data_IF_371208536749
#
_entry.id   IF_371208536749
#
_cell.length_a   1.000
_cell.length_b   1.000
_cell.length_c   1.000
_cell.angle_alpha   90.00
_cell.angle_beta   90.00
_cell.angle_gamma   90.00
#
_symmetry.space_group_name_H-M   'P 1'
#
loop_
_entity.id
_entity.type
_entity.pdbx_description
1 polymer ?
#
# COMPACT_ATOMS: atom_id res chain seq x y z
N UNK A 1 28.67 0.06 5.11
CA UNK A 1 26.96 0.57 5.31
C UNK A 1 25.84 -0.41 5.89
N UNK A 2 25.53 -0.79 6.51
CA UNK A 2 24.25 -1.27 6.95
C UNK A 2 22.90 -1.29 6.47
N UNK A 3 22.99 -1.93 5.48
CA UNK A 3 21.51 -2.19 4.79
C UNK A 3 20.99 -2.88 5.56
N UNK A 4 19.95 -2.35 6.15
CA UNK A 4 19.07 -2.56 7.47
C UNK A 4 18.13 -2.78 6.15
N UNK A 5 17.40 -3.89 5.86
CA UNK A 5 16.09 -4.10 4.98
C UNK A 5 15.55 -4.40 6.29
N UNK A 6 14.51 -2.67 5.59
CA UNK A 6 13.34 -1.91 6.44
C UNK A 6 12.52 -2.98 5.49
N UNK A 7 11.38 -3.51 6.21
CA UNK A 7 10.22 -3.80 5.92
C UNK A 7 9.49 -2.28 5.82
N UNK A 8 9.26 -2.24 4.73
CA UNK A 8 8.63 -0.85 4.44
C UNK A 8 7.04 -0.70 4.74
N UNK A 9 6.29 -2.35 4.82
CA UNK A 9 4.95 -2.61 5.07
C UNK A 9 5.10 -2.93 6.53
N UNK A 10 5.59 -3.40 7.35
CA UNK A 10 5.83 -3.24 8.92
C UNK A 10 5.72 -2.35 9.29
N UNK A 11 7.57 -1.50 9.01
CA UNK A 11 8.12 -0.52 10.02
C UNK A 11 7.69 0.98 9.47
N UNK A 12 6.87 1.15 8.26
CA UNK A 12 6.92 2.27 7.61
C UNK A 12 5.28 2.82 7.56
N UNK A 13 4.32 1.78 8.41
CA UNK A 13 3.06 2.33 8.44
C UNK A 13 2.73 3.55 8.48
N UNK A 14 3.18 4.08 9.55
CA UNK A 14 3.30 5.41 10.14
C UNK A 14 3.69 6.80 9.30
N UNK A 15 4.58 6.55 8.86
CA UNK A 15 5.37 6.95 8.01
C UNK A 15 6.93 6.52 7.87
N UNK A 16 7.63 6.99 6.64
CA UNK A 16 9.21 6.65 6.72
C UNK A 16 9.89 6.57 7.94
N UNK A 17 10.45 5.76 7.94
CA UNK A 17 11.41 5.75 9.14
C UNK A 17 12.99 6.14 8.46
N UNK A 18 13.01 5.80 7.49
CA UNK A 18 14.43 6.23 6.75
C UNK A 18 14.40 7.85 6.29
N UNK A 19 13.07 8.21 6.47
CA UNK A 19 13.14 10.10 6.22
C UNK A 19 13.54 9.94 4.65
N UNK A 20 14.22 10.73 4.25
CA UNK A 20 14.88 11.31 3.00
C UNK A 20 15.41 9.99 2.13
N UNK A 21 15.91 9.05 3.23
CA UNK A 21 16.46 7.95 2.52
C UNK A 21 15.55 6.49 1.72
N UNK A 22 14.26 7.81 1.75
CA UNK A 22 13.47 6.20 1.16
C UNK A 22 13.43 5.57 -0.20
N UNK A 23 13.28 4.49 -0.52
CA UNK A 23 13.95 4.05 -1.63
C UNK A 23 12.71 3.60 -2.55
N UNK A 24 11.50 4.50 -1.56
CA UNK A 24 9.81 4.62 -2.55
C UNK A 24 9.51 6.00 -3.21
N UNK A 25 10.20 7.06 -2.26
CA UNK A 25 10.31 8.47 -2.75
C UNK A 25 9.61 8.89 -3.77
N UNK A 26 9.89 8.37 -5.20
CA UNK A 26 9.95 8.60 -6.18
C UNK A 26 8.34 8.38 -6.58
N UNK A 27 7.50 7.58 -6.08
CA UNK A 27 5.82 6.86 -5.80
C UNK A 27 5.26 8.61 -5.32
N UNK A 28 6.25 9.04 -4.24
CA UNK A 28 4.88 9.99 -3.34
C UNK A 28 4.52 10.82 -4.31
N UNK A 29 5.02 11.08 -5.31
CA UNK A 29 4.65 12.44 -6.63
C UNK A 29 3.46 11.65 -7.09
N UNK A 30 3.76 10.75 -7.69
CA UNK A 30 2.20 9.66 -8.06
C UNK A 30 1.07 9.68 -7.19
N UNK A 31 1.31 8.78 -6.18
CA UNK A 31 0.55 9.22 -4.85
C UNK A 31 -0.38 10.29 -4.68
N UNK A 32 0.04 11.24 -4.54
CA UNK A 32 -0.40 12.71 -4.18
C UNK A 32 -0.95 13.33 -5.28
N UNK A 33 -0.67 12.84 -6.85
CA UNK A 33 -1.52 13.08 -7.95
C UNK A 33 -2.87 12.58 -7.90
N UNK A 34 -2.85 11.01 -7.64
CA UNK A 34 -4.00 10.01 -7.69
C UNK A 34 -4.49 11.21 -6.57
N UNK A 35 -4.59 11.35 -5.31
CA UNK A 35 -5.31 11.41 -4.02
C UNK A 35 -5.70 12.85 -4.45
N UNK A 36 -5.32 13.66 -4.93
CA UNK A 36 -5.95 15.23 -5.41
C UNK A 36 -6.67 15.08 -6.82
N UNK A 37 -6.25 13.92 -7.84
CA UNK A 37 -7.07 13.80 -9.29
C UNK A 37 -8.37 13.48 -8.76
N UNK A 38 -8.47 12.33 -7.58
CA UNK A 38 -9.69 10.99 -7.36
C UNK A 38 -10.75 11.63 -6.83
N UNK A 39 -11.70 12.08 -6.74
CA UNK A 39 -12.91 12.40 -6.49
C UNK A 39 -13.21 11.39 -5.14
N UNK A 40 -13.62 11.45 -4.15
CA UNK A 40 -14.42 10.72 -3.20
C UNK A 40 -14.58 9.87 -3.50
N UNK A 41 -16.23 9.98 -4.14
CA UNK A 41 -16.93 9.15 -4.45
C UNK A 41 -16.54 8.44 -5.43
N UNK A 42 -15.30 8.34 -6.57
CA UNK A 42 -14.66 7.65 -7.40
C UNK A 42 -13.81 6.50 -6.31
N UNK A 43 -13.38 7.18 -5.33
CA UNK A 43 -12.55 5.99 -4.52
C UNK A 43 -13.23 5.26 -3.85
N UNK A 44 -14.59 5.67 -3.40
CA UNK A 44 -15.42 4.77 -2.98
C UNK A 44 -16.65 3.73 -4.04
N UNK A 45 -16.39 4.24 -4.84
CA UNK A 45 -16.17 3.03 -5.82
C UNK A 45 -15.99 2.20 -5.89
N UNK A 46 -14.33 2.38 -6.43
CA UNK A 46 -13.14 1.59 -6.70
C UNK A 46 -13.77 0.67 -5.37
N UNK A 47 -13.10 1.26 -3.96
CA UNK A 47 -13.34 0.03 -2.42
C UNK A 47 -14.65 -0.77 -2.78
N UNK A 48 -15.45 -0.65 -3.22
CA UNK A 48 -17.12 -1.84 -3.35
C UNK A 48 -16.37 -2.54 -4.51
N UNK A 49 -16.18 -2.39 -5.83
CA UNK A 49 -15.36 -3.15 -6.86
C UNK A 49 -14.47 -4.34 -6.62
N UNK A 50 -13.21 -3.71 -5.59
CA UNK A 50 -12.51 -4.42 -4.70
C UNK A 50 -13.17 -5.15 -3.63
N UNK A 51 -13.85 -4.95 -3.12
CA UNK A 51 -14.33 -5.50 -2.48
C UNK A 51 -15.38 -6.88 -2.79
N UNK A 52 -15.37 -6.62 -3.85
CA UNK A 52 -16.86 -7.59 -4.63
C UNK A 52 -15.69 -8.27 -5.34
N UNK A 53 -14.88 -8.04 -5.60
CA UNK A 53 -13.77 -8.99 -6.68
C UNK A 53 -13.30 -9.93 -4.82
N UNK A 54 -12.92 -9.01 -4.26
CA UNK A 54 -12.56 -10.31 -3.10
C UNK A 54 -13.71 -11.28 -2.61
N UNK A 55 -14.55 -10.89 -2.37
CA UNK A 55 -15.65 -11.80 -2.23
C UNK A 55 -15.74 -13.25 -2.82
N UNK A 56 -15.83 -12.80 -5.03
CA UNK A 56 -16.09 -13.37 -5.57
C UNK A 56 -14.48 -14.05 -6.21
N UNK A 57 -13.28 -13.98 -5.51
CA UNK A 57 -12.32 -14.46 -5.32
C UNK A 57 -12.25 -15.68 -4.75
N UNK A 58 -11.24 -16.73 -5.04
CA UNK A 58 -11.57 -18.37 -4.27
C UNK A 58 -10.42 -18.04 -3.18
N UNK A 59 -10.87 -18.42 -1.80
CA UNK A 59 -10.38 -17.54 -0.17
C UNK A 59 -8.91 -18.38 -0.57
N UNK A 60 -7.89 -17.28 -0.13
CA UNK A 60 -6.45 -17.72 -0.14
C UNK A 60 -5.98 -18.15 1.42
N UNK A 61 -5.83 -19.74 1.33
CA UNK A 61 -5.16 -20.25 2.29
C UNK A 61 -3.74 -19.60 2.61
N UNK A 62 -3.73 -18.84 3.78
CA UNK A 62 -1.96 -18.28 4.08
C UNK A 62 -1.70 -19.31 5.57
N UNK A 63 -0.29 -19.91 5.15
CA UNK A 63 -0.06 -20.30 6.44
C UNK A 63 0.63 -19.50 7.67
N UNK A 64 0.67 -19.79 8.35
CA UNK A 64 1.06 -19.14 9.39
C UNK A 64 2.79 -18.43 9.42
N UNK A 65 3.43 -19.56 8.99
CA UNK A 65 4.71 -19.53 8.75
C UNK A 65 4.94 -18.71 7.15
N UNK A 66 4.02 -18.33 6.89
CA UNK A 66 4.63 -17.22 5.24
C UNK A 66 4.29 -16.03 5.86
N UNK A 67 3.95 -15.63 6.98
CA UNK A 67 3.54 -14.00 7.09
C UNK A 67 4.57 -13.19 7.87
#
# INVERSE_FOLDING_TARGET
MSEKAVNCKVECVNGCILGDDCPNREYVKQASRFIQNTPLEKMLEMAEEARLRKLMSPGKWVMPEDL
#
